data_IF_391044270598
#
_entry.id   IF_391044270598
#
_cell.length_a   1.000
_cell.length_b   1.000
_cell.length_c   1.000
_cell.angle_alpha   90.00
_cell.angle_beta   90.00
_cell.angle_gamma   90.00
#
_symmetry.space_group_name_H-M   'P 1'
#
loop_
_entity.id
_entity.type
_entity.pdbx_description
1 polymer ?
#
# COMPACT_ATOMS: atom_id res chain seq x y z
N UNK A 1 -3.80 8.13 -29.56
CA UNK A 1 -5.01 8.58 -29.76
C UNK A 1 -5.34 8.93 -27.96
N UNK A 2 -5.07 10.03 -27.53
CA UNK A 2 -5.26 9.64 -25.63
C UNK A 2 -5.52 11.03 -25.85
N UNK A 3 -6.85 11.14 -25.39
CA UNK A 3 -7.28 12.35 -24.99
C UNK A 3 -8.60 12.52 -24.35
N UNK A 4 -9.34 11.44 -23.93
CA UNK A 4 -10.94 11.64 -23.61
C UNK A 4 -12.01 11.13 -22.36
N UNK A 5 -10.86 10.76 -21.49
CA UNK A 5 -11.35 10.52 -20.45
C UNK A 5 -10.56 11.27 -18.90
N UNK A 6 -10.94 12.20 -19.25
CA UNK A 6 -9.78 13.25 -18.13
C UNK A 6 -11.16 14.28 -17.72
N UNK A 7 -12.54 13.75 -17.72
CA UNK A 7 -13.83 14.97 -17.38
C UNK A 7 -15.19 13.94 -17.26
N UNK A 8 -15.38 13.30 -16.36
CA UNK A 8 -16.48 12.51 -15.77
C UNK A 8 -16.46 11.98 -14.13
N UNK A 9 -15.65 12.84 -13.20
CA UNK A 9 -16.45 12.42 -11.68
C UNK A 9 -16.15 13.84 -11.08
N UNK A 10 -16.58 15.26 -11.25
CA UNK A 10 -16.93 15.76 -10.34
C UNK A 10 -18.29 16.58 -10.81
N UNK A 11 -19.11 15.88 -10.12
CA UNK A 11 -20.78 16.15 -9.69
C UNK A 11 -21.81 15.24 -8.89
N UNK A 12 -21.84 14.84 -8.02
CA UNK A 12 -23.13 14.94 -7.04
C UNK A 12 -22.78 15.15 -5.61
N UNK A 13 -23.37 16.10 -5.30
CA UNK A 13 -24.53 17.00 -5.02
C UNK A 13 -25.79 15.55 -3.69
N UNK A 14 -24.88 16.24 -2.29
CA UNK A 14 -25.67 16.89 -1.90
C UNK A 14 -27.05 15.67 -1.46
N UNK A 15 -27.30 15.49 0.05
CA UNK A 15 -28.63 14.87 0.63
C UNK A 15 -28.49 14.62 1.87
N UNK A 16 -28.72 14.94 2.85
CA UNK A 16 -29.18 14.58 4.16
C UNK A 16 -29.29 15.74 4.79
N UNK A 17 -30.72 16.33 4.65
CA UNK A 17 -31.73 17.35 5.54
C UNK A 17 -32.04 16.67 6.97
N UNK A 18 -31.11 17.17 8.27
CA UNK A 18 -32.06 17.02 9.57
C UNK A 18 -32.20 18.23 10.19
N UNK A 19 -33.15 18.73 10.75
CA UNK A 19 -34.29 19.59 10.98
C UNK A 19 -33.60 19.61 12.64
N UNK A 20 -33.35 20.69 13.54
CA UNK A 20 -33.80 20.91 14.94
C UNK A 20 -32.76 22.16 14.99
N UNK A 21 -33.08 23.08 15.26
CA UNK A 21 -34.17 23.90 16.40
C UNK A 21 -33.87 25.18 16.93
N UNK A 22 -34.63 26.24 16.77
CA UNK A 22 -34.40 27.85 17.07
C UNK A 22 -34.31 27.38 18.71
N UNK A 23 -33.35 27.75 19.24
CA UNK A 23 -33.21 27.96 21.29
C UNK A 23 -32.70 28.89 20.97
N UNK A 24 -32.78 30.63 20.88
CA UNK A 24 -32.43 31.96 21.84
C UNK A 24 -31.64 31.34 23.64
N UNK A 25 -31.07 31.17 24.10
CA UNK A 25 -30.46 31.52 25.88
C UNK A 25 -28.96 31.83 25.66
N UNK A 26 -28.75 33.06 26.23
CA UNK A 26 -27.89 33.22 27.10
C UNK A 26 -26.34 32.67 27.26
N UNK A 27 -25.64 33.49 27.17
CA UNK A 27 -23.74 33.07 27.18
C UNK A 27 -23.69 33.23 29.19
N UNK A 28 -23.05 32.24 29.34
CA UNK A 28 -22.49 32.19 30.75
C UNK A 28 -20.77 31.25 30.79
N UNK A 29 -19.64 32.63 30.95
CA UNK A 29 -19.02 31.86 31.16
C UNK A 29 -18.24 30.78 31.94
N UNK A 30 -18.12 29.71 31.28
CA UNK A 30 -17.86 28.42 32.06
C UNK A 30 -16.10 28.84 32.32
N UNK A 31 -15.54 28.97 32.95
CA UNK A 31 -14.34 28.78 33.51
C UNK A 31 -14.05 27.25 33.40
N UNK A 32 -12.77 27.07 32.67
CA UNK A 32 -12.72 25.50 32.57
C UNK A 32 -11.52 25.04 33.43
N UNK A 33 -11.26 24.93 34.26
CA UNK A 33 -10.06 24.05 35.17
C UNK A 33 -9.11 23.61 33.84
N UNK A 34 -7.44 23.48 34.29
CA UNK A 34 -6.70 22.73 33.62
C UNK A 34 -7.13 21.56 33.82
N UNK A 35 -6.97 20.69 33.04
CA UNK A 35 -6.70 19.39 33.32
C UNK A 35 -7.71 18.48 32.08
N UNK A 36 -7.83 18.56 30.70
CA UNK A 36 -8.42 17.89 29.84
C UNK A 36 -7.38 16.88 29.05
N UNK A 37 -7.60 15.09 29.43
CA UNK A 37 -7.01 14.55 28.50
C UNK A 37 -6.27 14.73 27.14
N UNK A 38 -5.48 14.74 26.77
CA UNK A 38 -5.34 14.78 25.17
C UNK A 38 -5.79 13.09 25.17
N UNK A 39 -6.59 12.62 24.05
CA UNK A 39 -7.52 11.34 23.79
C UNK A 39 -7.07 11.23 22.34
N UNK A 40 -5.34 10.99 22.25
CA UNK A 40 -4.32 10.67 21.09
C UNK A 40 -5.35 9.55 20.35
N UNK A 41 -6.13 9.68 19.74
CA UNK A 41 -6.59 8.64 18.73
C UNK A 41 -4.97 8.03 18.10
N UNK A 42 -4.19 6.87 18.26
CA UNK A 42 -3.78 5.88 17.32
C UNK A 42 -4.47 5.61 16.37
N UNK A 43 -4.48 6.02 15.68
CA UNK A 43 -5.27 5.19 14.01
C UNK A 43 -4.24 4.08 14.04
N UNK A 44 -3.99 2.89 14.47
CA UNK A 44 -3.53 1.53 13.99
C UNK A 44 -5.23 1.04 13.60
N UNK A 45 -4.98 1.49 12.57
CA UNK A 45 -5.78 0.17 11.20
C UNK A 45 -4.98 -0.67 10.86
N UNK A 46 -3.87 -1.50 11.63
CA UNK A 46 -2.97 -2.37 11.18
C UNK A 46 -3.75 -3.61 11.27
N UNK A 47 -3.87 -4.00 10.34
CA UNK A 47 -4.02 -5.76 9.89
C UNK A 47 -3.26 -6.43 11.18
N UNK A 48 -3.72 -7.61 11.20
CA UNK A 48 -2.96 -8.33 12.48
C UNK A 48 -2.15 -9.03 11.72
N UNK A 49 -1.03 -9.40 11.92
CA UNK A 49 0.09 -9.62 11.31
C UNK A 49 -0.75 -11.01 11.19
N UNK A 50 -0.21 -11.49 9.76
CA UNK A 50 -0.76 -12.83 9.70
C UNK A 50 0.82 -13.93 9.57
N UNK A 51 0.51 -15.45 9.49
CA UNK A 51 1.42 -15.95 8.28
C UNK A 51 0.54 -16.15 7.14
N UNK A 52 2.11 -15.91 6.18
CA UNK A 52 1.09 -15.78 4.47
C UNK A 52 2.26 -16.92 3.87
N UNK A 53 1.53 -17.42 2.33
CA UNK A 53 3.20 -18.15 1.85
C UNK A 53 2.46 -17.69 0.02
N UNK A 54 3.59 -17.33 -0.83
CA UNK A 54 3.38 -17.29 -1.82
C UNK A 54 4.58 -17.95 -2.60
N UNK A 55 4.36 -17.87 -3.85
CA UNK A 55 5.36 -18.57 -5.12
C UNK A 55 5.48 -17.38 -5.88
N UNK A 56 6.65 -16.99 -5.88
CA UNK A 56 7.72 -16.84 -7.02
C UNK A 56 7.57 -17.59 -8.06
N UNK A 57 7.02 -17.24 -8.84
CA UNK A 57 7.10 -18.41 -10.06
C UNK A 57 7.89 -18.61 -11.15
N UNK A 58 8.27 -17.37 -11.23
CA UNK A 58 9.89 -16.82 -12.11
C UNK A 58 10.24 -16.00 -11.68
N UNK A 59 11.62 -15.84 -12.75
CA UNK A 59 12.11 -14.90 -13.00
C UNK A 59 12.22 -14.00 -14.31
N UNK A 60 12.05 -12.69 -14.34
CA UNK A 60 11.04 -12.22 -15.85
C UNK A 60 11.46 -10.33 -15.56
N UNK A 61 9.86 -10.23 -16.37
CA UNK A 61 9.56 -8.61 -16.60
C UNK A 61 8.19 -8.75 -17.12
N UNK A 62 8.06 -7.99 -17.21
CA UNK A 62 6.66 -7.37 -18.01
C UNK A 62 5.60 -7.99 -18.43
N UNK A 63 6.01 -8.91 -19.48
CA UNK A 63 5.45 -10.28 -19.53
C UNK A 63 4.81 -11.44 -18.60
N UNK A 64 6.14 -11.86 -17.77
CA UNK A 64 5.98 -12.73 -16.73
C UNK A 64 4.75 -11.97 -16.14
N UNK A 65 4.53 -10.81 -15.13
CA UNK A 65 4.03 -10.35 -14.40
C UNK A 65 2.47 -10.13 -14.69
N UNK A 66 2.61 -9.61 -16.32
CA UNK A 66 0.97 -9.91 -17.06
C UNK A 66 0.20 -11.40 -16.83
N UNK A 67 1.58 -12.35 -16.73
CA UNK A 67 1.08 -13.82 -16.91
C UNK A 67 0.20 -14.02 -15.69
N UNK A 68 0.11 -13.63 -14.59
CA UNK A 68 -0.60 -13.26 -13.34
C UNK A 68 -0.44 -14.82 -12.56
N UNK A 69 0.76 -15.23 -12.59
CA UNK A 69 1.06 -17.08 -12.10
C UNK A 69 1.59 -16.87 -10.55
N UNK A 70 1.55 -15.98 -9.90
CA UNK A 70 2.24 -15.20 -9.06
C UNK A 70 3.17 -14.44 -8.91
N UNK A 71 4.29 -14.00 -8.29
CA UNK A 71 5.26 -13.00 -8.15
C UNK A 71 6.32 -13.27 -8.94
N UNK A 72 6.72 -12.13 -9.62
CA UNK A 72 8.18 -12.29 -10.65
C UNK A 72 9.63 -11.74 -10.02
N UNK A 73 10.74 -12.78 -9.97
CA UNK A 73 11.56 -11.70 -9.71
C UNK A 73 12.42 -10.65 -10.88
N UNK A 74 12.03 -9.84 -10.45
CA UNK A 74 12.64 -8.67 -11.51
C UNK A 74 13.99 -8.37 -10.93
N UNK A 75 14.28 -8.33 -10.25
CA UNK A 75 15.50 -7.78 -9.32
C UNK A 75 16.57 -7.37 -10.65
N UNK A 76 17.12 -8.43 -11.49
CA UNK A 76 17.71 -7.95 -12.69
C UNK A 76 17.61 -6.89 -13.52
N UNK A 77 16.34 -6.52 -13.70
CA UNK A 77 15.91 -5.21 -14.49
C UNK A 77 16.32 -4.23 -13.10
N UNK A 78 16.37 -4.14 -11.97
CA UNK A 78 16.15 -3.14 -11.10
C UNK A 78 17.69 -2.69 -10.53
N UNK A 79 18.81 -4.22 -10.48
CA UNK A 79 20.08 -4.26 -10.29
C UNK A 79 19.75 -4.25 -8.62
N UNK A 80 18.74 -4.38 -8.27
CA UNK A 80 18.25 -5.17 -6.61
C UNK A 80 17.10 -5.90 -6.82
N UNK A 81 16.84 -6.59 -4.91
CA UNK A 81 16.19 -7.98 -5.03
C UNK A 81 14.92 -7.00 -5.56
N UNK A 82 14.22 -7.35 -5.91
CA UNK A 82 12.62 -7.01 -6.00
C UNK A 82 11.99 -8.21 -6.69
N UNK A 83 10.78 -9.01 -5.87
CA UNK A 83 10.10 -9.47 -6.47
C UNK A 83 8.13 -8.71 -6.94
N UNK A 84 7.52 -9.09 -7.87
CA UNK A 84 6.46 -7.90 -8.67
C UNK A 84 5.33 -8.74 -8.70
N UNK A 85 4.33 -8.14 -8.53
CA UNK A 85 3.11 -8.77 -9.05
C UNK A 85 1.74 -7.64 -9.18
N UNK A 86 0.73 -7.75 -10.14
CA UNK A 86 -0.37 -7.17 -10.62
C UNK A 86 -1.05 -7.47 -8.94
N UNK A 87 -1.84 -5.72 -8.96
CA UNK A 87 -2.50 -5.96 -7.75
C UNK A 87 -3.28 -6.97 -8.00
N UNK A 88 -4.53 -7.06 -8.53
CA UNK A 88 -5.47 -7.69 -9.05
C UNK A 88 -5.19 -9.58 -8.98
N UNK A 89 -3.58 -9.77 -8.95
CA UNK A 89 -3.23 -11.39 -9.69
C UNK A 89 -2.52 -11.79 -8.31
N UNK A 90 -2.50 -10.97 -7.05
CA UNK A 90 -2.56 -11.29 -6.01
C UNK A 90 -2.14 -10.08 -4.72
N UNK A 91 -1.21 -8.98 -5.49
CA UNK A 91 -0.74 -7.68 -4.52
C UNK A 91 -2.05 -7.31 -3.58
N UNK A 92 -3.05 -7.45 -3.84
CA UNK A 92 -4.05 -6.75 -3.31
C UNK A 92 -4.59 -7.65 -1.74
N UNK A 93 -4.10 -8.69 -1.70
CA UNK A 93 -3.69 -9.92 -0.46
C UNK A 93 -2.66 -9.93 0.10
N UNK A 94 -1.96 -9.20 -0.05
CA UNK A 94 -0.22 -9.19 0.38
C UNK A 94 -0.59 -8.54 1.92
N UNK A 95 0.16 -9.09 3.06
CA UNK A 95 -0.21 -8.82 4.04
C UNK A 95 1.01 -7.99 4.22
N UNK A 96 -0.15 -6.58 5.84
CA UNK A 96 0.69 -5.39 5.78
C UNK A 96 2.02 -6.14 6.99
N UNK A 97 2.40 -5.13 6.98
CA UNK A 97 3.33 -5.07 8.02
C UNK A 97 3.74 -5.64 9.66
N UNK A 98 4.63 -6.48 9.90
CA UNK A 98 4.75 -7.47 10.84
C UNK A 98 4.11 -8.43 10.93
N UNK A 99 3.70 -8.96 9.32
CA UNK A 99 3.72 -9.99 9.00
C UNK A 99 4.45 -11.19 8.94
N UNK A 100 4.10 -12.25 8.66
CA UNK A 100 4.97 -13.18 8.39
C UNK A 100 4.87 -14.01 7.01
N UNK A 101 5.99 -14.19 5.88
CA UNK A 101 5.50 -14.38 5.16
C UNK A 101 6.57 -15.38 4.58
N UNK A 102 6.52 -16.98 3.59
CA UNK A 102 7.56 -17.63 3.21
C UNK A 102 6.89 -17.76 1.77
N UNK A 103 8.05 -17.72 1.16
CA UNK A 103 8.31 -17.36 -0.17
C UNK A 103 8.98 -18.58 -0.67
N UNK A 104 8.24 -18.86 -1.78
CA UNK A 104 8.97 -20.77 -2.58
C UNK A 104 9.00 -20.20 -4.18
N UNK A 105 9.80 -21.14 -4.88
CA UNK A 105 10.19 -21.09 -6.44
C UNK A 105 11.33 -20.40 -6.94
N UNK A 106 11.28 -19.14 -7.66
CA UNK A 106 12.69 -18.77 -7.75
C UNK A 106 12.97 -17.73 -6.66
N UNK A 107 12.58 -17.23 -6.15
CA UNK A 107 12.95 -16.15 -4.60
C UNK A 107 12.49 -17.56 -3.21
N UNK A 108 13.40 -17.78 -2.81
CA UNK A 108 12.65 -18.18 -1.61
C UNK A 108 13.35 -18.05 -0.20
N UNK A 109 12.50 -18.45 1.04
CA UNK A 109 12.42 -18.02 2.29
C UNK A 109 11.77 -17.54 2.96
N UNK A 110 11.82 -17.38 4.36
CA UNK A 110 10.61 -16.99 5.40
C UNK A 110 11.20 -15.05 5.48
N UNK A 111 10.06 -14.09 5.55
CA UNK A 111 10.48 -13.00 5.92
C UNK A 111 9.29 -12.11 6.92
N UNK A 112 9.89 -11.39 7.28
CA UNK A 112 9.11 -10.46 7.96
C UNK A 112 8.71 -9.30 6.82
N UNK A 113 7.69 -9.11 7.07
CA UNK A 113 7.15 -7.57 6.42
C UNK A 113 7.50 -6.23 6.81
N UNK A 114 8.19 -5.66 6.52
CA UNK A 114 8.24 -4.21 7.25
C UNK A 114 7.25 -3.14 6.28
N UNK A 115 7.77 -1.94 6.76
CA UNK A 115 7.09 -1.02 6.38
C UNK A 115 6.89 -0.75 4.76
N UNK A 116 6.49 0.02 4.35
CA UNK A 116 6.60 0.69 2.81
C UNK A 116 7.96 1.54 2.91
N UNK A 117 8.61 1.20 1.88
CA UNK A 117 10.41 1.72 1.60
C UNK A 117 9.98 2.58 0.33
N UNK A 118 8.95 2.57 -0.52
CA UNK A 118 8.68 4.12 -1.04
C UNK A 118 7.74 3.66 -2.27
N UNK A 119 6.53 4.51 -2.12
CA UNK A 119 6.15 5.20 -3.06
C UNK A 119 6.10 5.82 -4.22
N UNK A 120 6.71 5.11 -5.98
CA UNK A 120 6.84 5.52 -6.67
C UNK A 120 5.70 5.91 -7.87
N UNK A 121 5.90 6.97 -8.88
CA UNK A 121 4.98 7.35 -9.89
C UNK A 121 5.59 7.11 -10.73
N UNK A 122 4.95 5.66 -11.69
CA UNK A 122 5.24 5.52 -12.98
C UNK A 122 5.00 6.19 -14.09
N UNK A 123 4.90 7.37 -14.25
CA UNK A 123 5.22 8.65 -15.09
C UNK A 123 6.33 9.44 -15.07
N UNK A 124 7.03 9.68 -13.88
CA UNK A 124 8.07 10.42 -13.50
C UNK A 124 9.38 9.63 -12.48
N UNK A 125 9.47 8.54 -11.66
CA UNK A 125 9.50 7.84 -10.98
C UNK A 125 10.46 6.72 -12.34
N UNK A 126 11.69 6.72 -11.82
CA UNK A 126 12.61 5.14 -12.73
C UNK A 126 13.11 4.85 -11.90
N UNK A 127 13.51 3.46 -12.26
CA UNK A 127 14.55 2.78 -11.71
C UNK A 127 15.26 2.72 -10.68
N UNK A 128 16.12 4.18 -10.84
CA UNK A 128 17.11 4.86 -9.92
C UNK A 128 16.57 5.35 -8.39
N UNK A 129 15.20 5.59 -8.48
CA UNK A 129 14.28 6.22 -7.71
C UNK A 129 13.98 4.77 -6.53
N UNK A 130 14.24 3.60 -6.78
CA UNK A 130 14.08 2.68 -6.12
C UNK A 130 15.11 2.18 -5.02
N UNK A 131 14.80 2.21 -3.69
CA UNK A 131 15.59 2.06 -2.72
C UNK A 131 16.77 0.88 -2.92
N UNK A 132 18.05 0.65 -2.12
CA UNK A 132 18.92 -0.69 -2.06
C UNK A 132 19.17 -0.70 -1.29
N UNK A 133 19.76 -1.88 -0.49
CA UNK A 133 20.26 -2.81 0.55
C UNK A 133 19.15 -3.30 1.61
N UNK A 134 17.80 -3.40 1.15
CA UNK A 134 17.16 -4.56 1.27
C UNK A 134 17.54 -5.62 1.07
N UNK A 135 16.58 -6.87 2.19
CA UNK A 135 17.20 -8.39 1.33
C UNK A 135 16.20 -8.66 0.24
N UNK A 136 15.02 -7.72 0.43
CA UNK A 136 13.77 -8.04 -0.91
C UNK A 136 13.28 -7.09 -0.93
N UNK A 137 12.49 -6.80 -1.73
CA UNK A 137 10.99 -5.38 -2.18
C UNK A 137 10.55 -6.39 -2.62
N UNK A 138 9.14 -6.40 -2.41
CA UNK A 138 7.80 -6.68 -3.12
C UNK A 138 7.25 -4.97 -3.35
N UNK A 139 6.97 -5.43 -5.16
CA UNK A 139 6.34 -4.22 -5.69
C UNK A 139 5.03 -4.65 -6.46
N UNK A 140 3.59 -3.70 -6.04
CA UNK A 140 2.70 -3.75 -6.47
C UNK A 140 2.03 -2.67 -6.87
N UNK A 141 1.24 -2.49 -7.10
CA UNK A 141 0.14 -1.41 -7.98
C UNK A 141 -0.46 -0.58 -6.65
N UNK A 142 -0.46 0.55 -5.90
CA UNK A 142 -1.38 0.39 -4.63
C UNK A 142 -2.77 1.09 -4.97
N UNK A 143 -3.39 0.23 -4.39
CA UNK A 143 -4.97 0.34 -4.60
C UNK A 143 -5.38 0.55 -5.76
N UNK A 144 -4.96 -0.61 -6.66
CA UNK A 144 -5.45 -0.98 -7.72
C UNK A 144 -5.04 0.24 -9.29
N UNK A 145 -3.84 1.40 -8.51
CA UNK A 145 -3.73 1.94 -9.71
C UNK A 145 -2.15 2.11 -10.50
N UNK A 146 -2.40 1.84 -12.10
CA UNK A 146 -1.43 1.63 -12.51
C UNK A 146 -0.16 3.07 -12.47
N UNK A 147 -0.56 4.10 -11.97
CA UNK A 147 0.24 5.17 -12.02
C UNK A 147 1.36 5.20 -10.87
N UNK A 148 1.35 4.28 -9.81
CA UNK A 148 1.45 4.50 -8.38
C UNK A 148 1.51 2.95 -7.89
N UNK A 149 2.92 2.87 -7.44
CA UNK A 149 3.39 1.51 -7.51
C UNK A 149 4.37 1.90 -6.17
N UNK A 150 3.73 0.76 -4.63
CA UNK A 150 4.41 0.71 -3.83
C UNK A 150 5.94 -0.17 -3.87
N UNK A 151 6.69 0.11 -3.04
CA UNK A 151 7.77 -1.18 -2.51
C UNK A 151 8.00 -1.57 -1.14
N UNK A 152 7.49 -2.21 -0.68
CA UNK A 152 7.29 -2.80 0.58
C UNK A 152 8.73 -3.68 0.78
N UNK A 153 9.16 -3.20 2.19
CA UNK A 153 10.19 -4.00 2.43
C UNK A 153 10.10 -5.55 3.04
N UNK A 154 11.01 -6.74 2.55
CA UNK A 154 10.74 -7.81 3.19
C UNK A 154 12.51 -7.93 3.99
N UNK A 155 12.31 -8.30 4.77
CA UNK A 155 13.53 -8.47 5.88
C UNK A 155 13.53 -10.07 6.22
N UNK A 156 14.68 -10.54 5.41
CA UNK A 156 14.81 -11.91 6.01
C UNK A 156 14.96 -12.65 7.37
N UNK A 157 14.31 -13.72 7.88
CA UNK A 157 14.38 -14.29 8.89
C UNK A 157 14.60 -15.73 9.09
N UNK A 158 15.70 -16.28 9.55
CA UNK A 158 16.14 -17.53 9.71
C UNK A 158 17.39 -17.79 8.34
#
# INVERSE_FOLDING_TARGET
>A
MVKAVHRAFQRRLVGIVAIIGLAASTVLPFAIVDGMPIITAAETTGVAPVDYSAVVWTAGWQGEIDACRGAVDVGHHYGTPVIAEHWFCGGSLFPGEGSTITLTGAVTGTFRVGPVAVVLNAATDNAASIPHGFDLLYQTCRDGSSATMSFTELNRIG
#
